data_IF_342919448233
#
_entry.id   IF_342919448233
#
_cell.length_a   1.000
_cell.length_b   1.000
_cell.length_c   1.000
_cell.angle_alpha   90.00
_cell.angle_beta   90.00
_cell.angle_gamma   90.00
#
_symmetry.space_group_name_H-M   'P 1'
#
loop_
_entity.id
_entity.type
_entity.pdbx_description
1 polymer ?
#
# COMPACT_ATOMS: atom_id res chain seq x y z
N UNK A 1 16.58 -1.32 -15.94
CA UNK A 1 15.69 -1.21 -15.27
C UNK A 1 14.29 -1.48 -15.19
N UNK A 2 13.76 -2.58 -15.71
CA UNK A 2 12.47 -3.41 -16.33
C UNK A 2 11.45 -3.18 -14.97
N UNK A 3 10.88 -2.21 -14.45
CA UNK A 3 9.69 -2.22 -13.57
C UNK A 3 8.53 -3.39 -13.93
N UNK A 4 9.32 -4.22 -14.50
CA UNK A 4 7.45 -5.32 -15.09
C UNK A 4 8.12 -6.68 -13.74
N UNK A 5 7.39 -7.46 -13.02
CA UNK A 5 7.67 -8.29 -12.20
C UNK A 5 7.75 -9.18 -13.01
N UNK A 6 9.18 -10.50 -12.75
CA UNK A 6 9.06 -11.56 -13.68
C UNK A 6 8.15 -12.39 -13.62
N UNK A 7 7.87 -13.16 -14.36
CA UNK A 7 7.11 -14.77 -14.34
C UNK A 7 6.87 -15.57 -13.47
N UNK A 8 7.52 -15.58 -12.31
CA UNK A 8 7.41 -16.24 -11.14
C UNK A 8 6.89 -14.84 -10.04
N UNK A 9 7.34 -13.86 -9.93
CA UNK A 9 6.67 -12.76 -9.28
C UNK A 9 5.09 -12.42 -9.52
N UNK A 10 5.17 -12.64 -11.04
CA UNK A 10 3.50 -12.74 -11.32
C UNK A 10 3.08 -13.70 -10.84
N UNK A 11 3.45 -14.91 -10.72
CA UNK A 11 2.73 -16.01 -10.47
C UNK A 11 2.68 -16.50 -8.58
N UNK A 12 3.76 -15.70 -7.85
CA UNK A 12 3.39 -15.27 -6.85
C UNK A 12 2.56 -14.71 -6.29
N UNK A 13 2.21 -13.39 -6.80
CA UNK A 13 1.31 -12.34 -6.93
C UNK A 13 -0.29 -13.17 -7.03
N UNK A 14 -0.13 -14.11 -8.20
CA UNK A 14 -1.75 -14.65 -8.16
C UNK A 14 -1.72 -15.93 -6.98
N UNK A 15 -0.92 -16.39 -6.62
CA UNK A 15 -0.90 -17.71 -5.71
C UNK A 15 -1.93 -16.70 -4.29
N UNK A 16 -0.33 -15.51 -4.13
CA UNK A 16 -0.73 -14.69 -3.16
C UNK A 16 -2.19 -14.06 -2.75
N UNK A 17 -2.66 -13.69 -3.93
CA UNK A 17 -4.26 -13.73 -4.08
C UNK A 17 -5.07 -14.78 -3.41
N UNK A 18 -5.03 -15.72 -4.51
CA UNK A 18 -5.52 -16.73 -3.84
C UNK A 18 -5.75 -17.66 -2.67
N UNK A 19 -4.41 -17.27 -1.87
CA UNK A 19 -4.21 -18.08 -1.03
C UNK A 19 -4.14 -17.20 0.30
N UNK A 20 -4.68 -15.89 0.23
CA UNK A 20 -4.29 -14.79 1.38
C UNK A 20 -6.16 -14.69 1.71
N UNK A 21 -6.84 -15.33 0.76
CA UNK A 21 -8.01 -15.22 0.40
C UNK A 21 -9.03 -16.52 1.13
N UNK A 22 -8.00 -17.41 1.93
CA UNK A 22 -8.58 -18.76 2.01
C UNK A 22 -7.67 -19.45 3.51
N UNK A 23 -6.98 -18.63 4.22
CA UNK A 23 -6.09 -18.97 5.27
C UNK A 23 -5.15 -18.76 5.62
N UNK A 24 -4.37 -18.51 4.09
CA UNK A 24 -2.77 -17.33 4.37
C UNK A 24 -1.60 -18.35 4.82
N UNK A 25 -0.64 -18.17 4.44
CA UNK A 25 0.72 -18.22 4.38
C UNK A 25 1.51 -18.04 5.99
N UNK A 26 1.92 -18.62 6.38
CA UNK A 26 2.85 -18.33 7.68
C UNK A 26 4.24 -17.41 7.78
N UNK A 27 4.42 -17.06 8.54
CA UNK A 27 5.69 -16.27 8.79
C UNK A 27 6.81 -16.80 8.65
N UNK A 28 6.94 -18.32 8.58
CA UNK A 28 7.82 -19.17 8.21
C UNK A 28 7.96 -18.91 7.07
N UNK A 29 7.48 -19.60 6.03
CA UNK A 29 6.69 -19.55 4.80
C UNK A 29 7.41 -18.31 3.82
N UNK A 30 6.94 -17.26 4.95
CA UNK A 30 7.46 -15.92 4.16
C UNK A 30 9.08 -15.06 4.02
N UNK A 31 9.59 -15.81 5.46
CA UNK A 31 10.83 -15.87 5.73
C UNK A 31 11.79 -16.33 5.16
N UNK A 32 11.28 -17.33 3.97
CA UNK A 32 11.84 -18.50 3.44
C UNK A 32 12.13 -17.66 1.91
N UNK A 33 11.22 -16.73 1.38
CA UNK A 33 11.52 -16.11 0.39
C UNK A 33 12.34 -14.78 0.58
N UNK A 34 12.56 -14.59 -0.72
CA UNK A 34 13.93 -13.65 -0.75
C UNK A 34 13.50 -12.07 -0.55
N UNK A 35 13.85 -10.97 -1.03
CA UNK A 35 13.03 -9.94 0.19
C UNK A 35 12.05 -9.22 -1.21
N UNK A 36 12.76 -9.74 -2.47
CA UNK A 36 12.07 -9.21 -3.54
C UNK A 36 10.48 -10.10 -4.11
N UNK A 37 10.69 -11.08 -3.39
CA UNK A 37 9.48 -12.21 -3.63
C UNK A 37 8.30 -11.24 -2.44
N UNK A 38 8.88 -11.42 -1.13
CA UNK A 38 8.36 -10.65 0.11
C UNK A 38 8.00 -9.27 -0.59
N UNK A 39 8.40 -8.58 -1.53
CA UNK A 39 8.05 -7.65 -1.74
C UNK A 39 6.58 -7.04 -2.55
N UNK A 40 6.39 -8.19 -3.31
CA UNK A 40 5.17 -8.79 -3.81
C UNK A 40 4.41 -9.50 -3.13
N UNK A 41 4.68 -9.74 -2.33
CA UNK A 41 3.64 -10.79 -1.29
C UNK A 41 3.25 -9.87 -0.37
N UNK A 42 3.73 -8.59 0.15
CA UNK A 42 3.60 -7.21 1.04
C UNK A 42 2.13 -6.59 0.72
N UNK A 43 2.64 -6.12 -0.54
CA UNK A 43 1.22 -5.65 -1.36
C UNK A 43 0.09 -6.30 -1.47
N UNK A 44 0.05 -7.78 -1.75
CA UNK A 44 -1.13 -8.29 -1.97
C UNK A 44 -1.59 -8.61 -0.33
N UNK A 45 -0.58 -8.76 0.67
CA UNK A 45 -1.22 -8.87 1.84
C UNK A 45 -1.51 -7.52 1.75
N UNK A 46 -1.25 -6.15 1.83
CA UNK A 46 -2.04 -4.81 2.11
C UNK A 46 -3.68 -4.59 1.57
N UNK A 47 -3.43 -5.52 -0.16
CA UNK A 47 -4.79 -5.30 -0.61
C UNK A 47 -5.78 -6.47 0.16
N UNK A 48 -5.51 -7.35 0.65
CA UNK A 48 -6.45 -8.21 1.42
C UNK A 48 -6.43 -8.27 3.84
N UNK A 49 -5.64 -6.47 3.73
CA UNK A 49 -5.75 -6.25 4.55
C UNK A 49 -4.97 -7.19 5.82
N UNK A 50 -4.04 -8.08 5.81
CA UNK A 50 -3.36 -9.11 6.62
C UNK A 50 -1.71 -8.95 6.47
N UNK A 51 -1.69 -7.83 6.38
CA UNK A 51 0.42 -7.51 5.86
C UNK A 51 0.62 -7.76 7.82
N UNK A 52 -0.20 -7.15 8.52
CA UNK A 52 0.55 -7.44 10.19
C UNK A 52 1.19 -9.00 10.31
N UNK A 53 0.45 -9.98 9.83
CA UNK A 53 0.73 -11.38 9.64
C UNK A 53 2.13 -11.61 9.78
N UNK A 54 2.83 -10.98 8.81
CA UNK A 54 4.42 -10.95 8.22
C UNK A 54 4.62 -9.90 8.42
N UNK A 55 4.68 -9.34 9.20
CA UNK A 55 5.69 -8.17 9.37
C UNK A 55 6.47 -8.60 10.74
N UNK A 56 7.96 -9.01 10.85
CA UNK A 56 8.35 -9.24 11.48
C UNK A 56 9.06 -7.64 12.12
N UNK A 57 8.70 -7.84 14.20
CA UNK A 57 8.81 -6.81 14.94
C UNK A 57 10.20 -6.33 15.02
N UNK A 58 10.98 -7.79 14.94
CA UNK A 58 12.06 -7.65 15.50
C UNK A 58 13.36 -7.82 14.44
N UNK A 59 12.85 -7.52 13.22
CA UNK A 59 13.27 -7.61 12.12
C UNK A 59 14.22 -6.46 11.78
N UNK A 60 15.13 -6.09 10.38
CA UNK A 60 15.75 -4.99 10.50
C UNK A 60 14.67 -3.92 9.92
N UNK A 61 15.17 -2.82 10.33
CA UNK A 61 14.11 -1.52 10.17
C UNK A 61 14.37 -1.50 8.47
N UNK A 62 15.24 -1.26 7.97
CA UNK A 62 14.81 -0.97 6.22
C UNK A 62 13.89 -2.20 5.85
N UNK A 63 13.78 -3.74 6.01
CA UNK A 63 12.91 -4.41 6.17
C UNK A 63 11.44 -4.18 6.08
N UNK A 64 11.34 -3.93 7.61
CA UNK A 64 10.20 -3.29 7.81
C UNK A 64 9.74 -2.41 7.09
N UNK A 65 10.37 -1.13 7.19
CA UNK A 65 9.67 0.28 6.42
C UNK A 65 9.44 -0.20 5.02
N UNK A 66 10.01 -1.04 4.16
CA UNK A 66 9.66 -1.25 2.98
C UNK A 66 8.73 -2.45 2.82
N UNK A 67 8.75 -2.58 3.47
CA UNK A 67 7.36 -3.63 3.80
C UNK A 67 6.04 -3.46 4.19
N UNK A 68 6.23 -2.17 4.88
CA UNK A 68 5.04 -1.16 5.24
C UNK A 68 4.79 -0.80 4.17
N UNK A 69 5.52 -0.04 3.13
CA UNK A 69 5.61 0.75 2.14
C UNK A 69 4.44 -0.15 0.59
N UNK A 70 5.23 -1.13 0.99
CA UNK A 70 4.31 -2.34 -0.09
C UNK A 70 3.41 -2.62 0.56
N UNK A 71 2.45 -3.08 1.77
CA UNK A 71 1.54 -3.25 2.06
C UNK A 71 0.48 -1.81 1.91
N UNK A 72 1.02 -0.70 2.15
CA UNK A 72 0.27 0.52 2.46
C UNK A 72 0.01 0.88 0.58
N UNK A 73 0.72 0.48 -0.25
CA UNK A 73 0.48 0.80 -1.51
C UNK A 73 -1.10 -0.32 -2.04
N UNK A 74 -0.37 -1.92 -1.38
CA UNK A 74 -2.06 -2.75 -1.83
C UNK A 74 -3.16 -1.80 -1.08
N UNK A 75 -3.10 -1.50 0.10
CA UNK A 75 -4.35 -1.07 0.60
C UNK A 75 -4.79 0.08 -0.43
N UNK A 76 -4.23 1.39 -0.84
CA UNK A 76 -4.58 2.00 -1.41
C UNK A 76 -5.39 1.90 -2.66
N UNK A 77 -4.22 0.85 -3.15
CA UNK A 77 -5.16 0.10 -4.39
C UNK A 77 -6.48 -0.48 -3.92
N UNK A 78 -6.65 -1.33 -3.30
CA UNK A 78 -7.86 -1.96 -2.75
C UNK A 78 -8.75 -1.04 -2.67
N UNK A 79 -8.60 -0.27 -1.29
CA UNK A 79 -9.72 0.76 -1.74
C UNK A 79 -9.84 1.52 -2.74
N UNK A 80 -9.39 2.08 -3.23
CA UNK A 80 -9.57 2.91 -4.79
C UNK A 80 -10.52 2.22 -5.43
N UNK A 81 -10.39 0.69 -5.95
CA UNK A 81 -10.78 -0.23 -6.37
C UNK A 81 -12.72 -0.58 -6.15
N UNK A 82 -12.62 -0.60 -4.36
CA UNK A 82 -13.56 -0.37 -3.82
C UNK A 82 -14.74 1.00 -4.34
N UNK A 83 -13.89 2.14 -4.46
CA UNK A 83 -14.33 3.17 -4.33
C UNK A 83 -15.06 3.56 -5.57
N UNK A 84 -14.33 2.94 -7.13
CA UNK A 84 -14.49 3.07 -8.63
C UNK A 84 -15.91 1.95 -8.41
N UNK A 85 -16.12 0.84 -7.78
CA UNK A 85 -17.13 -0.45 -7.78
C UNK A 85 -18.28 0.57 -7.20
N UNK A 86 -18.25 1.10 -6.29
CA UNK A 86 -19.40 1.82 -5.60
C UNK A 86 -19.58 3.11 -6.99
N UNK A 87 -18.83 3.67 -7.27
CA UNK A 87 -19.00 4.47 -7.52
C UNK A 87 -19.49 4.45 -9.55
N UNK A 88 -19.54 3.66 -9.93
CA UNK A 88 -19.98 3.04 -11.37
C UNK A 88 -21.24 2.19 -10.76
N UNK A 89 -21.47 1.98 -9.93
CA UNK A 89 -23.00 1.42 -9.65
C UNK A 89 -24.14 2.26 -8.81
N UNK A 90 -23.26 3.18 -7.76
CA UNK A 90 -24.37 3.75 -7.36
C UNK A 90 -24.67 5.27 -7.76
N UNK A 91 -26.26 5.18 -8.16
CA UNK A 91 -26.65 6.21 -9.12
C UNK A 91 -27.55 7.32 -7.86
N UNK A 92 -27.06 8.34 -8.06
CA UNK A 92 -28.25 9.84 -7.36
C UNK A 92 -27.96 11.20 -8.79
N UNK A 93 -29.16 11.39 -8.49
CA UNK A 93 -29.72 12.45 -9.84
C UNK A 93 -29.85 11.99 -10.69
N UNK A 94 -30.30 10.53 -10.93
CA UNK A 94 -30.50 9.86 -12.14
C UNK A 94 -29.27 9.47 -13.12
N UNK A 95 -28.27 9.02 -12.70
CA UNK A 95 -26.84 8.69 -13.19
C UNK A 95 -25.87 8.20 -12.25
N UNK A 96 -25.14 7.06 -12.33
CA UNK A 96 -24.12 6.75 -11.68
C UNK A 96 -22.91 7.81 -11.21
N UNK A 97 -22.95 7.56 -10.04
CA UNK A 97 -22.09 8.80 -8.81
C UNK A 97 -20.58 9.31 -9.77
N UNK A 98 -20.21 8.35 -10.24
CA UNK A 98 -18.67 8.38 -11.09
C UNK A 98 -18.67 9.13 -12.36
N UNK A 99 -19.78 9.55 -12.92
CA UNK A 99 -19.79 10.76 -14.04
C UNK A 99 -19.63 12.45 -13.39
N UNK A 100 -19.58 12.41 -12.24
CA UNK A 100 -19.23 13.89 -11.89
C UNK A 100 -17.47 13.88 -11.18
N UNK A 101 -17.25 14.89 -11.91
CA UNK A 101 -16.29 15.37 -11.48
C UNK A 101 -15.29 15.74 -10.06
N UNK A 102 -16.37 15.87 -9.02
CA UNK A 102 -16.01 15.94 -7.78
C UNK A 102 -15.92 14.16 -7.47
N UNK A 103 -16.36 13.29 -8.19
CA UNK A 103 -16.19 12.20 -7.70
C UNK A 103 -15.04 11.36 -8.35
N UNK A 104 -14.73 11.47 -9.87
CA UNK A 104 -13.92 10.94 -10.72
C UNK A 104 -12.88 11.41 -10.38
N UNK A 105 -12.60 13.21 -10.11
CA UNK A 105 -10.74 13.38 -9.99
C UNK A 105 -10.35 13.06 -9.03
N UNK A 106 -10.88 13.25 -7.84
CA UNK A 106 -10.81 12.59 -6.68
C UNK A 106 -9.58 11.19 -6.94
N UNK A 107 -10.48 9.99 -7.67
CA UNK A 107 -10.13 8.99 -7.85
C UNK A 107 -9.07 8.92 -8.94
N UNK A 108 -8.91 9.85 -10.06
CA UNK A 108 -7.56 9.46 -10.37
C UNK A 108 -6.36 10.07 -10.03
N UNK A 109 -6.68 11.00 -9.12
CA UNK A 109 -5.48 11.51 -8.10
C UNK A 109 -4.94 10.50 -6.95
N UNK A 110 -6.24 9.57 -6.84
CA UNK A 110 -5.65 8.77 -6.00
C UNK A 110 -4.89 7.74 -6.70
N UNK A 111 -5.27 6.82 -7.79
CA UNK A 111 -4.29 6.23 -8.70
C UNK A 111 -3.05 7.11 -8.91
N UNK A 112 -2.88 7.66 -8.85
CA UNK A 112 -1.31 8.18 -9.60
C UNK A 112 -1.04 8.56 -8.24
N UNK A 113 -1.44 8.50 -7.03
CA UNK A 113 -0.31 8.69 -5.67
C UNK A 113 -0.39 7.43 -5.60
N UNK A 114 -1.03 6.02 -5.97
CA UNK A 114 -1.15 4.82 -5.65
C UNK A 114 0.08 4.47 -6.87
N UNK A 115 0.05 4.55 -7.87
CA UNK A 115 1.28 4.40 -8.25
C UNK A 115 2.98 4.94 -8.27
N UNK A 116 2.82 5.85 -7.64
CA UNK A 116 4.26 6.98 -7.07
C UNK A 116 4.73 6.59 -6.01
N UNK A 117 3.46 5.71 -4.92
CA UNK A 117 3.77 5.21 -3.96
C UNK A 117 4.37 3.42 -4.32
N UNK A 118 3.73 3.02 -5.57
CA UNK A 118 4.02 1.41 -5.63
C UNK A 118 5.37 1.88 -6.11
N UNK A 119 6.21 2.89 -7.10
CA UNK A 119 7.18 3.19 -7.77
C UNK A 119 7.84 3.56 -6.42
N UNK A 120 8.43 3.86 -5.56
CA UNK A 120 9.14 3.99 -5.08
C UNK A 120 9.08 2.94 -3.39
N UNK A 121 8.22 2.39 -2.87
CA UNK A 121 8.22 1.13 -2.58
C UNK A 121 8.82 -0.34 -3.46
N UNK A 122 8.76 -0.36 -4.36
CA UNK A 122 9.51 -1.44 -4.88
C UNK A 122 11.20 -1.12 -5.41
N UNK A 123 11.44 0.41 -5.19
CA UNK A 123 12.74 0.61 -5.26
C UNK A 123 13.22 0.41 -4.02
N UNK A 124 12.57 0.87 -2.87
CA UNK A 124 12.97 0.65 -1.67
C UNK A 124 13.35 -0.88 -1.49
N UNK A 125 12.68 -2.06 -2.11
CA UNK A 125 12.80 -2.89 -2.02
C UNK A 125 13.64 -3.63 -2.81
N UNK A 126 14.27 -3.07 -3.91
CA UNK A 126 15.32 -3.58 -4.63
C UNK A 126 16.52 -2.97 -4.13
N UNK A 127 16.63 -1.82 -3.35
CA UNK A 127 17.79 -1.42 -2.53
C UNK A 127 17.77 -1.92 -1.37
N UNK A 128 16.90 -2.79 -0.65
CA UNK A 128 17.33 -3.43 0.63
C UNK A 128 17.61 -4.94 -0.04
N UNK A 129 17.03 -5.49 -0.88
CA UNK A 129 17.48 -6.74 -1.79
C UNK A 129 18.80 -6.78 -1.98
N UNK A 130 19.19 -5.69 -2.27
CA UNK A 130 20.56 -5.76 -3.12
C UNK A 130 22.23 -5.43 -2.42
N UNK A 131 21.58 -4.65 -0.92
CA UNK A 131 22.32 -3.96 -0.04
C UNK A 131 22.53 -2.69 -1.06
N UNK A 132 21.98 -1.89 -1.44
CA UNK A 132 22.42 -0.88 -1.56
C UNK A 132 22.44 0.53 -1.00
N UNK A 133 23.02 1.12 -1.67
CA UNK A 133 23.68 2.35 -0.32
C UNK A 133 22.68 3.40 -0.40
N UNK A 134 21.55 2.95 -1.65
CA UNK A 134 20.54 4.35 -1.32
C UNK A 134 19.38 3.61 0.02
N UNK A 135 19.42 2.13 0.16
CA UNK A 135 18.67 1.85 1.11
C UNK A 135 17.97 2.93 2.03
N UNK A 136 18.59 3.37 2.60
CA UNK A 136 18.37 4.14 3.80
C UNK A 136 17.71 5.45 3.54
N UNK A 137 17.84 6.20 1.88
CA UNK A 137 17.32 7.06 1.44
C UNK A 137 15.85 6.54 0.57
N UNK A 138 15.86 5.51 -0.04
CA UNK A 138 14.73 4.88 -0.54
C UNK A 138 13.69 3.93 0.79
N UNK A 139 14.12 3.91 1.70
CA UNK A 139 13.22 3.48 2.75
C UNK A 139 12.15 4.67 3.21
N UNK A 140 13.07 5.67 3.50
CA UNK A 140 12.32 6.65 3.85
C UNK A 140 11.48 7.09 2.97
N UNK A 141 12.25 7.49 1.70
CA UNK A 141 10.88 8.54 0.46
C UNK A 141 9.60 7.48 0.21
N UNK A 142 9.57 5.86 0.58
CA UNK A 142 8.95 5.08 0.54
C UNK A 142 7.49 5.05 1.53
N UNK A 143 8.39 5.27 2.88
CA UNK A 143 7.58 5.17 3.76
C UNK A 143 6.69 6.61 4.28
N UNK A 144 7.80 7.68 3.87
CA UNK A 144 6.90 8.93 3.87
C UNK A 144 5.42 9.03 2.75
N UNK A 145 5.80 8.66 1.76
CA UNK A 145 4.79 8.83 0.74
C UNK A 145 3.22 8.00 0.62
N UNK A 146 4.02 6.67 1.03
CA UNK A 146 2.61 5.36 0.44
C UNK A 146 1.89 5.32 1.64
N UNK A 147 2.58 5.86 3.17
CA UNK A 147 1.97 6.20 4.37
C UNK A 147 0.66 7.02 4.22
N UNK A 148 0.96 8.51 3.68
CA UNK A 148 0.32 9.59 3.43
C UNK A 148 -0.54 8.98 1.92
N UNK A 149 -0.52 8.32 0.87
CA UNK A 149 -1.22 8.30 -0.10
C UNK A 149 -2.55 7.41 0.48
N UNK A 150 -1.74 6.10 1.43
CA UNK A 150 -2.98 5.11 1.74
C UNK A 150 -4.01 5.44 2.67
N UNK A 151 -3.70 6.45 3.61
CA UNK A 151 -4.52 7.45 3.94
C UNK A 151 -5.44 7.98 3.44
N UNK A 152 -4.90 8.75 3.02
CA UNK A 152 -5.76 9.57 1.60
C UNK A 152 -6.56 8.97 1.06
N UNK A 153 -6.29 7.69 0.21
CA UNK A 153 -7.29 6.65 -0.35
C UNK A 153 -8.13 6.22 0.32
N UNK A 154 -7.88 5.89 1.39
CA UNK A 154 -9.17 5.36 2.57
C UNK A 154 -9.85 6.67 2.51
N UNK A 155 -9.19 8.03 2.94
CA UNK A 155 -10.17 9.14 3.22
C UNK A 155 -11.25 9.74 1.98
N UNK A 156 -11.17 9.74 0.75
CA UNK A 156 -11.13 9.38 -0.13
C UNK A 156 -12.52 8.76 -0.56
N UNK A 157 -11.89 7.28 -0.20
CA UNK A 157 -13.21 6.07 -0.38
C UNK A 157 -14.32 5.71 0.39
N UNK A 158 -14.07 6.49 1.53
CA UNK A 158 -15.05 6.61 2.58
C UNK A 158 -15.57 7.74 2.00
N UNK A 159 -15.22 8.67 1.53
CA UNK A 159 -16.22 9.93 1.25
C UNK A 159 -16.99 9.08 -0.14
N UNK A 160 -16.63 8.67 -1.17
CA UNK A 160 -16.83 8.14 -2.29
C UNK A 160 -18.23 7.33 -2.18
N UNK A 161 -18.33 5.99 -0.72
CA UNK A 161 -19.53 5.83 -0.17
C UNK A 161 -20.44 6.68 0.48
N UNK A 162 -19.99 7.37 1.03
CA UNK A 162 -20.84 8.22 2.03
C UNK A 162 -20.92 7.76 3.20
N UNK A 163 -22.31 8.32 3.69
CA UNK A 163 -22.60 7.63 5.05
C UNK A 163 -21.80 5.95 5.47
N UNK A 164 -22.44 5.10 4.43
CA UNK A 164 -22.54 3.54 4.51
C UNK A 164 -20.81 3.45 4.67
N UNK A 165 -19.58 3.97 4.48
CA UNK A 165 -17.88 4.08 4.44
C UNK A 165 -17.68 4.07 5.77
N UNK A 166 -18.86 4.71 6.59
CA UNK A 166 -18.43 5.29 7.92
C UNK A 166 -18.82 4.21 8.97
N UNK A 167 -19.92 2.95 8.42
CA UNK A 167 -20.41 1.93 9.38
C UNK A 167 -19.66 0.82 9.35
N UNK A 168 -20.24 0.02 10.28
CA UNK A 168 -19.31 -1.25 10.56
C UNK A 168 -19.42 -2.46 9.70
N UNK A 169 -20.61 -2.17 8.88
CA UNK A 169 -21.07 -3.07 7.68
C UNK A 169 -20.04 -2.94 6.38
N UNK A 170 -19.90 -2.18 6.27
CA UNK A 170 -18.07 -1.23 5.10
C UNK A 170 -16.83 -2.19 5.65
N UNK A 171 -16.27 -2.34 5.21
CA UNK A 171 -14.50 -2.90 5.52
C UNK A 171 -13.80 -1.36 5.34
N UNK A 172 -14.53 -0.65 4.85
CA UNK A 172 -13.31 0.61 5.11
C UNK A 172 -12.63 1.32 5.91
N UNK A 173 -13.11 0.85 7.16
CA UNK A 173 -13.05 1.67 8.46
C UNK A 173 -11.75 0.27 8.78
N UNK A 174 -11.57 -0.73 8.31
CA UNK A 174 -10.42 -2.05 8.74
C UNK A 174 -9.01 -1.34 8.24
N UNK A 175 -9.62 -0.67 6.66
CA UNK A 175 -8.10 -0.70 5.92
C UNK A 175 -7.77 0.59 6.51
N UNK A 176 -8.38 1.72 6.86
CA UNK A 176 -8.29 2.91 7.38
C UNK A 176 -7.40 3.15 8.53
N UNK A 177 -8.07 2.25 9.65
CA UNK A 177 -7.18 1.73 11.03
C UNK A 177 -5.95 1.04 10.28
N UNK A 178 -5.73 0.56 9.83
CA UNK A 178 -4.03 -0.26 9.22
C UNK A 178 -3.67 1.20 8.65
N UNK A 179 -4.20 1.96 7.63
CA UNK A 179 -3.51 3.08 7.13
C UNK A 179 -2.68 3.82 8.12
N UNK A 180 -3.62 4.30 8.75
CA UNK A 180 -3.37 4.80 10.48
C UNK A 180 -1.99 4.63 10.95
N UNK A 181 -2.18 2.95 11.25
CA UNK A 181 -0.80 2.49 11.99
C UNK A 181 0.32 2.14 11.29
N UNK A 182 0.32 1.89 9.91
CA UNK A 182 1.49 1.92 9.07
C UNK A 182 1.93 3.82 9.19
N UNK A 183 1.05 4.73 8.74
CA UNK A 183 1.81 6.08 8.90
C UNK A 183 2.36 6.29 10.56
N UNK A 184 2.00 5.66 11.19
CA UNK A 184 3.06 5.94 12.39
C UNK A 184 4.10 5.49 12.85
N UNK A 185 3.88 3.85 12.25
CA UNK A 185 4.99 3.40 12.39
C UNK A 185 6.78 3.79 12.04
N UNK A 186 7.31 3.63 12.99
CA UNK A 186 8.77 3.99 12.94
C UNK A 186 9.10 5.59 12.71
N UNK A 187 7.70 6.32 12.58
CA UNK A 187 7.59 7.83 12.58
C UNK A 187 6.46 8.78 11.33
N UNK A 188 6.01 9.50 12.06
CA UNK A 188 5.44 9.73 10.85
C UNK A 188 6.19 10.42 9.33
N UNK A 189 6.18 10.84 8.18
CA UNK A 189 5.89 11.18 7.07
C UNK A 189 7.00 12.48 7.12
N UNK A 190 6.79 13.55 8.24
CA UNK A 190 8.15 14.51 8.87
C UNK A 190 9.32 14.00 8.73
N UNK A 191 9.80 13.07 9.84
CA UNK A 191 10.55 12.43 10.28
C UNK A 191 11.49 11.65 9.11
N UNK A 192 10.78 11.12 8.48
CA UNK A 192 11.04 10.22 6.88
C UNK A 192 11.30 11.40 5.92
N UNK A 193 11.03 12.42 5.92
CA UNK A 193 11.00 13.31 4.84
C UNK A 193 12.37 14.06 5.07
N UNK A 194 12.41 14.19 6.76
CA UNK A 194 14.10 15.10 7.46
C UNK A 194 15.36 13.96 6.91
N UNK A 195 14.93 12.57 6.94
CA UNK A 195 15.58 11.81 6.47
C UNK A 195 16.35 11.95 5.27
N UNK A 196 15.43 12.07 4.42
CA UNK A 196 15.82 12.47 2.74
C UNK A 196 16.41 13.41 2.49
N UNK A 197 15.97 15.13 3.17
CA UNK A 197 16.60 15.90 3.45
C UNK A 197 17.80 16.06 3.69
N UNK A 198 18.41 15.47 5.05
CA UNK A 198 19.79 14.78 5.18
C UNK A 198 20.64 14.25 4.23
N UNK A 199 20.03 13.08 3.29
CA UNK A 199 20.97 12.43 2.90
C UNK A 199 20.89 13.36 1.36
N UNK A 200 20.14 13.93 1.03
CA UNK A 200 20.01 15.15 0.20
C UNK A 200 21.25 16.22 0.18
N UNK A 201 21.42 16.61 1.83
CA UNK A 201 22.45 17.97 1.50
C UNK A 201 23.74 17.20 2.19
N UNK A 202 24.15 16.35 2.45
CA UNK A 202 25.33 15.88 2.88
C UNK A 202 26.21 15.40 1.49
#
# INVERSE_FOLDING_TARGET
>A
MQFALTEDQELLRREARSVLANGGWSRDEVAELDFLDRAVLFEEAGRANRGEEFLDPDGPEHEQLAALALEAVGIAQHVLELAIEHARTREQFGRPIGVYQAVSHPLADTYIETELARSLAYWAAWCVAEGDEQAPVAVAAAKAYAGEAAVAACERSIQVHGGIGFTWEHVLQRYYKRALRIQAFGGYASKHRERVAAWLLD
#
